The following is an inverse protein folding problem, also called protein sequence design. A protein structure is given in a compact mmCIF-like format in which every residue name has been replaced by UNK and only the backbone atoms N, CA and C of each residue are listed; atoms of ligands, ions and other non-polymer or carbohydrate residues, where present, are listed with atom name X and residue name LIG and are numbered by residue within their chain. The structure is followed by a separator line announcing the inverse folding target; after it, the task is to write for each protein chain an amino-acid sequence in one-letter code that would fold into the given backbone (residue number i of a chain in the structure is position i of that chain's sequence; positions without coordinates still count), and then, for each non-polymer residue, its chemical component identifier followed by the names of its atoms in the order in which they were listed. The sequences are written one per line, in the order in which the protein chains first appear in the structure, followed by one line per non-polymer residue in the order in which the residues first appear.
data_IF_258432724643
#
_entry.id   IF_258432724643
#
_cell.length_a   1.000
_cell.length_b   1.000
_cell.length_c   1.000
_cell.angle_alpha   90.00
_cell.angle_beta   90.00
_cell.angle_gamma   90.00
#
_symmetry.space_group_name_H-M   'P 1'
#
loop_
_entity.id
_entity.type
_entity.pdbx_description
1 polymer ?
#
# COMPACT_ATOMS: atom_id res chain seq x y z
N UNK A 1 15.84 13.43 23.07
CA UNK A 1 15.66 12.69 21.55
C UNK A 1 14.67 12.71 21.00
N UNK A 2 14.76 14.12 19.87
CA UNK A 2 13.78 14.47 18.80
C UNK A 2 13.56 13.09 18.19
N UNK A 3 11.95 12.85 18.23
CA UNK A 3 11.56 11.52 17.57
C UNK A 3 11.30 12.76 16.16
N UNK A 4 12.18 12.13 15.03
CA UNK A 4 11.97 12.81 13.83
C UNK A 4 10.76 11.78 13.34
N UNK A 5 9.65 12.83 13.02
CA UNK A 5 8.21 12.44 12.52
C UNK A 5 8.67 11.86 11.03
N UNK A 6 8.07 10.82 10.52
CA UNK A 6 8.20 10.10 9.29
C UNK A 6 7.37 10.96 8.50
N UNK A 7 8.44 11.64 7.66
CA UNK A 7 8.67 12.30 6.51
C UNK A 7 6.85 12.33 5.67
N UNK A 8 5.88 12.74 5.10
CA UNK A 8 4.76 12.57 4.68
C UNK A 8 5.51 12.39 2.97
N UNK A 9 6.51 12.20 2.41
CA UNK A 9 7.15 12.24 1.70
C UNK A 9 7.68 10.29 2.04
N UNK A 10 8.68 10.16 2.73
CA UNK A 10 8.46 8.89 3.05
C UNK A 10 7.57 8.07 3.32
N UNK A 11 6.53 8.39 4.24
CA UNK A 11 5.33 7.89 4.29
C UNK A 11 4.42 7.45 2.83
N UNK A 12 4.52 8.32 2.14
CA UNK A 12 3.66 8.08 0.83
C UNK A 12 4.57 7.56 -0.22
N UNK A 13 5.79 6.77 0.09
CA UNK A 13 6.71 6.36 -0.76
C UNK A 13 6.98 4.73 -0.15
N UNK A 14 6.57 4.59 1.20
CA UNK A 14 6.86 3.20 1.95
C UNK A 14 4.82 2.64 1.56
N UNK A 15 3.87 3.65 2.14
CA UNK A 15 2.77 2.80 1.35
C UNK A 15 2.61 2.97 -0.05
N UNK A 16 3.47 3.18 -1.09
CA UNK A 16 2.98 3.14 -2.27
C UNK A 16 4.25 1.49 -2.64
N UNK A 17 5.24 1.45 -1.67
CA UNK A 17 5.90 0.35 -1.76
C UNK A 17 4.66 -0.86 -1.38
N UNK A 18 4.05 -0.52 -0.60
CA UNK A 18 3.17 -2.01 -0.21
C UNK A 18 2.16 -2.09 -0.43
N UNK A 19 1.46 -1.02 -1.43
CA UNK A 19 0.37 -0.95 -2.48
C UNK A 19 0.92 -2.23 -3.76
N UNK A 20 2.30 -1.72 -4.30
CA UNK A 20 3.10 -2.45 -5.02
C UNK A 20 3.10 -3.87 -4.86
N UNK A 21 3.64 -4.78 -3.76
CA UNK A 21 3.31 -5.57 -3.51
C UNK A 21 2.11 -6.18 -3.24
N UNK A 22 1.11 -5.79 -2.18
CA UNK A 22 -0.12 -5.68 -1.94
C UNK A 22 -1.06 -4.75 -2.45
N UNK A 23 -1.83 -4.65 -3.17
CA UNK A 23 -3.22 -3.44 -3.95
C UNK A 23 -4.07 -3.01 -2.77
N UNK A 24 -4.52 -3.65 -2.29
CA UNK A 24 -5.49 -3.56 -1.24
C UNK A 24 -4.34 -2.92 0.09
N UNK A 25 -3.39 -3.15 0.67
CA UNK A 25 -3.08 -2.70 1.86
C UNK A 25 -2.39 -1.07 1.77
N UNK A 26 -1.85 -0.70 0.31
CA UNK A 26 -1.89 0.94 0.67
C UNK A 26 -3.02 1.52 1.33
N UNK A 27 -3.90 1.72 0.56
CA UNK A 27 -5.19 2.23 1.22
C UNK A 27 -5.35 1.87 2.64
N UNK A 28 -5.76 0.52 2.76
CA UNK A 28 -5.83 -0.05 4.30
C UNK A 28 -4.85 1.00 5.31
N UNK A 29 -3.88 0.69 5.23
CA UNK A 29 -2.74 1.69 6.03
C UNK A 29 -3.10 3.12 5.72
N UNK A 30 -3.17 3.19 4.97
CA UNK A 30 -3.32 5.18 4.60
C UNK A 30 -4.54 5.55 5.75
N UNK A 31 -5.49 4.42 5.23
CA UNK A 31 -7.13 4.53 6.23
C UNK A 31 -6.74 4.61 7.74
N UNK A 32 -6.28 3.54 8.15
CA UNK A 32 -5.64 3.32 9.38
C UNK A 32 -4.87 4.53 10.05
N UNK A 33 -4.17 5.18 9.04
CA UNK A 33 -3.45 6.75 9.93
C UNK A 33 -3.93 7.47 10.13
N UNK A 34 -5.00 7.67 9.22
CA UNK A 34 -5.78 9.23 9.02
C UNK A 34 -6.68 8.68 10.41
N UNK A 35 -7.66 7.76 10.49
CA UNK A 35 -8.77 7.58 11.47
C UNK A 35 -7.62 7.59 12.74
N UNK A 36 -6.54 6.74 13.12
CA UNK A 36 -5.95 7.38 14.19
C UNK A 36 -5.11 8.70 14.46
N UNK A 37 -5.49 9.24 13.45
CA UNK A 37 -4.63 10.74 13.10
C UNK A 37 -5.78 11.69 12.47
N UNK A 38 -6.86 11.93 12.91
CA UNK A 38 -8.13 12.48 12.27
C UNK A 38 -6.89 13.82 11.94
N UNK A 39 -7.24 14.67 10.75
CA UNK A 39 -6.89 15.88 9.91
C UNK A 39 -8.10 16.48 9.81
N UNK A 40 -7.99 17.93 10.05
CA UNK A 40 -8.54 18.77 9.50
C UNK A 40 -8.80 19.09 8.33
N UNK A 41 -7.40 19.30 7.06
CA UNK A 41 -7.28 19.15 5.99
C UNK A 41 -8.05 18.29 4.77
N UNK A 42 -8.74 16.94 5.60
CA UNK A 42 -9.27 16.47 5.12
C UNK A 42 -10.88 16.27 5.40
N UNK A 43 -11.23 16.97 6.00
CA UNK A 43 -13.04 17.00 6.41
C UNK A 43 -13.51 17.69 5.27
N UNK A 44 -13.22 18.41 4.77
CA UNK A 44 -13.69 19.49 3.60
C UNK A 44 -13.12 19.20 2.46
N UNK A 45 -13.00 17.80 2.18
CA UNK A 45 -12.28 16.93 0.87
C UNK A 45 -12.87 16.27 0.72
N UNK A 46 -13.35 15.40 -0.49
CA UNK A 46 -13.79 14.32 -0.89
C UNK A 46 -13.20 12.55 -0.71
N UNK A 47 -12.26 13.00 0.13
CA UNK A 47 -11.20 12.00 1.04
C UNK A 47 -11.38 11.73 2.43
N UNK A 48 -12.70 12.55 2.62
CA UNK A 48 -12.62 12.30 4.60
C UNK A 48 -13.57 11.20 4.86
N UNK A 49 -13.77 10.59 3.84
CA UNK A 49 -14.43 8.92 4.14
C UNK A 49 -13.12 8.02 4.63
N UNK A 50 -12.12 8.36 4.11
CA UNK A 50 -11.03 7.46 4.36
C UNK A 50 -10.55 7.70 5.86
N UNK A 51 -11.15 8.86 6.84
CA UNK A 51 -11.22 8.64 7.79
C UNK A 51 -11.98 7.64 8.80
N UNK A 52 -13.23 7.47 7.84
CA UNK A 52 -14.38 6.73 8.90
C UNK A 52 -13.40 5.25 9.39
N UNK A 53 -14.20 5.22 10.73
CA UNK A 53 -13.70 3.57 11.24
C UNK A 53 -14.37 2.73 9.97
N UNK A 54 -15.58 2.82 9.55
CA UNK A 54 -16.09 1.63 8.45
C UNK A 54 -15.27 1.83 7.54
N UNK A 55 -14.85 2.75 7.10
CA UNK A 55 -13.83 2.94 5.85
C UNK A 55 -12.90 2.24 6.28
N UNK A 56 -11.73 2.06 7.37
CA UNK A 56 -10.84 1.70 7.47
C UNK A 56 -11.10 -0.01 7.59
N UNK A 57 -11.73 -0.38 8.01
CA UNK A 57 -12.15 -1.85 8.36
C UNK A 57 -12.46 -2.29 7.23
N UNK A 58 -13.71 -1.90 5.72
CA UNK A 58 -13.70 -2.32 4.49
C UNK A 58 -12.49 -2.36 4.08
N UNK A 59 -11.76 -1.75 3.96
CA UNK A 59 -10.32 -1.88 3.08
C UNK A 59 -9.39 -3.11 4.25
N UNK A 60 -9.56 -2.82 5.48
CA UNK A 60 -8.72 -4.10 5.75
C UNK A 60 -9.16 -5.01 5.28
N UNK A 61 -10.79 -5.96 5.74
CA UNK A 61 -11.25 -6.70 5.06
C UNK A 61 -11.22 -7.02 3.73
N UNK A 62 -11.18 -6.03 2.79
CA UNK A 62 -10.19 -6.04 1.23
C UNK A 62 -8.93 -6.84 0.87
N UNK A 63 -8.02 -5.97 1.68
CA UNK A 63 -6.76 -6.58 2.44
C UNK A 63 -6.59 -7.71 2.51
N UNK A 64 -6.85 -8.10 3.64
CA UNK A 64 -7.03 -9.50 4.11
C UNK A 64 -7.38 -10.84 3.23
N UNK A 65 -9.25 -9.88 1.99
CA UNK A 65 -9.27 -11.19 1.43
C UNK A 65 -7.90 -11.21 -0.09
N UNK A 66 -7.35 -10.10 -0.25
CA UNK A 66 -6.48 -10.23 -1.35
C UNK A 66 -5.20 -11.39 -0.95
N UNK A 67 -4.77 -11.32 0.45
CA UNK A 67 -4.22 -12.45 0.88
C UNK A 67 -4.74 -13.86 0.61
N UNK A 68 -6.20 -14.05 0.80
CA UNK A 68 -6.99 -15.68 0.73
C UNK A 68 -6.95 -15.89 -0.91
N UNK A 69 -7.04 -15.03 -1.41
CA UNK A 69 -7.16 -14.94 -3.14
C UNK A 69 -5.93 -15.22 -3.67
N UNK A 70 -4.69 -14.59 -2.62
CA UNK A 70 -3.37 -14.71 -3.41
C UNK A 70 -2.95 -16.36 -3.17
N UNK A 71 -3.99 -17.02 -2.19
CA UNK A 71 -3.67 -18.56 -2.26
C UNK A 71 -4.46 -18.87 -2.95
N UNK A 72 -5.28 -19.09 -3.65
CA UNK A 72 -6.13 -20.18 -4.88
C UNK A 72 -5.44 -20.38 -5.45
N UNK A 73 -5.39 -21.64 -6.16
CA UNK A 73 -4.79 -22.20 -7.54
C UNK A 73 -5.05 -21.53 -8.41
N UNK A 74 -6.07 -21.25 -8.18
CA UNK A 74 -6.88 -20.62 -9.55
C UNK A 74 -6.98 -19.25 -10.38
N UNK A 75 -6.04 -18.51 -10.05
CA UNK A 75 -6.19 -17.09 -10.86
C UNK A 75 -4.06 -17.08 -11.85
N UNK A 76 -4.66 -17.40 -12.75
CA UNK A 76 -3.61 -17.43 -13.51
C UNK A 76 -2.86 -15.88 -14.00
N UNK A 77 -1.73 -16.38 -14.36
CA UNK A 77 -1.08 -15.73 -15.00
C UNK A 77 -1.18 -13.46 -14.10
N UNK A 78 -0.49 -13.73 -13.11
CA UNK A 78 -0.32 -12.54 -12.51
C UNK A 78 0.23 -10.80 -12.90
N UNK A 79 0.19 -11.37 -14.54
CA UNK A 79 0.17 -10.21 -15.48
C UNK A 79 -0.45 -9.28 -16.27
N UNK A 80 -1.84 -9.30 -15.69
CA UNK A 80 -2.90 -8.91 -16.26
C UNK A 80 -2.60 -7.55 -16.14
N UNK A 81 -2.58 -6.95 -17.33
CA UNK A 81 -3.39 -5.18 -17.28
C UNK A 81 -4.34 -4.56 -15.69
N UNK A 82 -5.36 -5.48 -15.62
CA UNK A 82 -6.04 -5.01 -13.96
C UNK A 82 -5.62 -4.65 -13.38
N UNK A 83 -4.69 -5.79 -12.68
CA UNK A 83 -3.87 -5.77 -11.58
C UNK A 83 -2.49 -4.66 -11.33
N UNK A 84 -2.10 -4.33 -12.58
CA UNK A 84 -1.11 -2.77 -12.49
C UNK A 84 -1.91 -1.49 -12.29
N UNK A 85 -3.47 -1.66 -13.34
CA UNK A 85 -4.25 -0.30 -12.64
C UNK A 85 -4.67 -0.07 -11.71
N UNK A 86 -5.23 -1.56 -10.77
CA UNK A 86 -5.75 -1.26 -9.70
C UNK A 86 -4.09 -0.84 -8.39
N UNK A 87 -3.27 -1.49 -8.66
CA UNK A 87 -2.07 -0.53 -8.21
C UNK A 87 -1.60 0.65 -8.01
N UNK A 88 -1.85 0.92 -9.35
CA UNK A 88 -1.47 2.05 -9.77
C UNK A 88 -2.60 3.23 -8.73
N UNK A 89 -3.77 2.63 -9.27
CA UNK A 89 -4.89 3.47 -8.46
C UNK A 89 -5.19 3.65 -7.00
N UNK A 90 -4.90 2.08 -6.40
CA UNK A 90 -4.57 2.31 -4.93
C UNK A 90 -3.66 3.12 -4.28
N UNK A 91 -2.50 3.01 -5.21
CA UNK A 91 -1.36 3.96 -4.80
C UNK A 91 -1.27 5.26 -4.50
N UNK A 92 -1.96 5.77 -5.82
CA UNK A 92 -2.51 7.35 -6.05
C UNK A 92 -3.67 7.37 -4.89
N UNK A 93 -4.36 6.73 -4.78
CA UNK A 93 -5.44 7.11 -3.41
C UNK A 93 -4.84 6.98 -2.23
N UNK A 94 -3.68 6.17 -1.60
CA UNK A 94 -3.42 6.06 -0.70
C UNK A 94 -2.28 7.30 -0.04
N UNK A 95 -1.04 7.78 -1.53
CA UNK A 95 -0.43 8.51 -1.29
C UNK A 95 -1.63 10.08 -0.98
N UNK A 96 -2.43 10.16 -1.98
CA UNK A 96 -3.61 11.27 -1.98
C UNK A 96 -3.85 11.85 -0.32
N UNK A 97 -4.53 10.97 0.31
CA UNK A 97 -4.84 10.65 1.70
C UNK A 97 -4.08 11.46 2.58
N UNK A 98 -2.74 10.94 2.43
CA UNK A 98 -1.49 10.86 3.11
C UNK A 98 -1.32 12.74 3.12
N UNK A 99 -0.70 12.97 1.70
CA UNK A 99 0.10 14.24 1.69
C UNK A 99 -1.61 15.56 1.98
N UNK A 100 -2.90 15.04 1.63
CA UNK A 100 -3.74 15.55 2.01
C UNK A 100 -3.94 15.98 3.83
N UNK A 101 -3.50 14.76 4.64
CA UNK A 101 -3.79 14.39 5.92
C UNK A 101 -2.97 15.91 6.48
N UNK A 102 -1.39 16.05 5.50
CA UNK A 102 -0.63 17.05 5.86
C UNK A 102 -0.78 18.30 5.33
N UNK A 103 -2.05 18.63 4.89
CA UNK A 103 -2.20 20.08 4.75
C UNK A 103 -1.86 19.93 2.76
N UNK A 104 -0.96 19.23 2.47
CA UNK A 104 -0.32 19.70 0.96
C UNK A 104 -1.07 18.88 0.61
N UNK A 105 -0.66 19.62 -1.25
CA UNK A 105 -1.79 19.30 -2.42
C UNK A 105 -1.65 17.98 -2.77
N UNK A 106 -3.14 17.17 -3.44
CA UNK A 106 -3.79 15.80 -3.16
C UNK A 106 -2.96 15.01 -4.29
N UNK A 107 -2.57 15.73 -5.34
CA UNK A 107 -2.22 15.27 -6.60
C UNK A 107 -0.33 15.06 -6.74
N UNK A 108 0.16 15.71 -5.86
CA UNK A 108 1.52 15.09 -5.25
C UNK A 108 1.48 14.21 -5.25
N UNK A 109 0.69 13.73 -3.92
CA UNK A 109 0.75 12.35 -3.18
C UNK A 109 0.37 11.62 -4.01
N UNK A 110 -0.75 11.68 -4.75
CA UNK A 110 -1.82 10.57 -5.86
C UNK A 110 -0.23 10.00 -6.45
N UNK A 111 0.63 11.12 -7.51
CA UNK A 111 1.51 10.78 -8.41
C UNK A 111 2.40 9.73 -7.70
N UNK A 112 3.05 10.59 -6.74
CA UNK A 112 4.16 9.88 -5.50
C UNK A 112 3.87 8.53 -5.21
N UNK A 113 2.62 8.27 -4.96
CA UNK A 113 1.87 6.80 -4.40
C UNK A 113 1.62 6.01 -5.63
N UNK A 114 1.49 6.66 -6.55
CA UNK A 114 0.89 5.63 -7.90
C UNK A 114 2.34 5.23 -8.54
N UNK A 115 3.54 6.01 -8.59
CA UNK A 115 5.06 6.05 -9.23
C UNK A 115 5.42 5.22 -8.41
N UNK A 116 5.37 4.80 -6.94
CA UNK A 116 6.02 4.20 -5.81
C UNK A 116 5.61 2.96 -6.06
N UNK A 117 4.04 2.44 -6.19
CA UNK A 117 3.12 1.70 -6.37
C UNK A 117 4.04 0.52 -7.72
N UNK A 118 3.77 1.48 -8.74
CA UNK A 118 4.53 0.58 -9.78
C UNK A 118 5.69 0.43 -10.52
N UNK A 119 6.48 1.17 -9.60
CA UNK A 119 7.94 0.81 -9.51
C UNK A 119 8.03 -0.85 -8.39
N UNK A 120 7.28 -0.45 -7.65
CA UNK A 120 7.36 -1.91 -6.48
C UNK A 120 6.91 -3.07 -7.00
N UNK A 121 5.73 -3.00 -7.71
CA UNK A 121 5.32 -4.27 -8.97
C UNK A 121 6.48 -4.47 -9.51
N UNK A 122 6.70 -3.32 -10.24
CA UNK A 122 7.62 -4.16 -11.70
C UNK A 122 8.92 -5.03 -10.31
N UNK A 123 9.34 -3.83 -9.66
CA UNK A 123 10.72 -4.60 -8.73
C UNK A 123 10.46 -6.05 -8.23
N UNK A 124 9.54 -6.42 -7.44
CA UNK A 124 8.81 -7.27 -6.75
C UNK A 124 8.42 -8.69 -8.09
N UNK A 125 8.04 -7.95 -9.01
CA UNK A 125 7.54 -9.07 -10.08
C UNK A 125 8.73 -10.24 -10.79
N UNK A 126 10.38 -8.74 -10.98
CA UNK A 126 11.13 -9.39 -11.26
C UNK A 126 12.46 -9.82 -10.41
N UNK A 127 12.03 -9.57 -9.20
CA UNK A 127 12.73 -10.57 -8.33
C UNK A 127 12.10 -11.50 -8.06
N UNK A 128 10.95 -11.61 -7.51
CA UNK A 128 10.04 -13.42 -7.65
C UNK A 128 10.56 -14.43 -8.51
N UNK A 129 10.51 -13.60 -10.37
CA UNK A 129 10.89 -14.65 -11.12
C UNK A 129 12.67 -14.73 -11.00
N UNK A 130 13.63 -14.10 -10.39
CA UNK A 130 14.74 -14.10 -10.11
C UNK A 130 14.50 -15.13 -9.41
N UNK A 131 14.43 -15.74 -8.01
CA UNK A 131 14.07 -16.44 -7.13
C UNK A 131 13.70 -17.86 -7.42
N UNK A 132 12.73 -17.50 -8.34
CA UNK A 132 12.06 -18.97 -8.76
C UNK A 132 12.99 -20.03 -10.08
N UNK A 133 14.03 -18.76 -10.55
CA UNK A 133 14.80 -19.57 -11.44
C UNK A 133 16.19 -19.71 -11.09
N UNK A 134 16.55 -19.21 -9.61
CA UNK A 134 17.87 -19.44 -8.87
C UNK A 134 17.64 -20.51 -7.85
N UNK A 135 16.50 -20.52 -6.96
CA UNK A 135 16.03 -21.59 -5.91
C UNK A 135 15.28 -22.05 -5.66
N UNK A 136 15.17 -23.94 -5.87
CA UNK A 136 13.78 -24.92 -5.26
C UNK A 136 13.26 -24.37 -3.94
N UNK A 137 12.54 -23.40 -3.83
CA UNK A 137 12.25 -23.06 -2.51
C UNK A 137 10.40 -22.91 -2.78
N UNK A 138 9.75 -23.45 -1.63
CA UNK A 138 8.25 -23.70 -1.75
C UNK A 138 7.41 -22.10 -2.00
N UNK A 139 6.62 -21.98 -3.08
CA UNK A 139 6.30 -20.93 -3.00
C UNK A 139 5.69 -20.16 -1.87
N UNK A 140 4.97 -20.87 -0.93
CA UNK A 140 4.67 -20.28 0.06
C UNK A 140 5.51 -19.72 1.41
N UNK A 141 6.64 -19.90 1.18
CA UNK A 141 7.34 -19.24 2.06
C UNK A 141 8.25 -18.23 1.76
N UNK A 142 8.52 -17.95 0.11
CA UNK A 142 8.25 -17.02 -0.42
C UNK A 142 7.60 -15.55 -0.54
N UNK A 143 6.23 -16.31 -0.32
CA UNK A 143 4.76 -15.62 0.17
C UNK A 143 4.81 -14.53 1.22
N UNK A 144 5.47 -15.49 2.13
CA UNK A 144 5.02 -15.59 3.93
C UNK A 144 6.13 -14.58 3.96
N UNK A 145 7.42 -14.10 3.31
CA UNK A 145 8.74 -12.87 3.92
C UNK A 145 8.15 -11.90 3.43
N UNK A 146 7.45 -11.90 1.94
CA UNK A 146 6.67 -10.51 1.30
C UNK A 146 5.40 -10.20 2.17
N UNK A 147 4.68 -10.89 2.71
CA UNK A 147 3.89 -10.32 3.35
C UNK A 147 4.48 -9.78 4.76
N UNK A 148 4.97 -10.24 5.17
CA UNK A 148 6.22 -9.99 6.71
C UNK A 148 7.12 -7.99 6.38
N UNK A 149 7.56 -7.94 4.88
CA UNK A 149 8.25 -7.19 4.69
C UNK A 149 6.97 -6.27 4.34
N UNK A 150 6.04 -6.18 3.80
CA UNK A 150 4.72 -5.08 3.72
C UNK A 150 4.10 -4.66 4.92
N UNK A 151 4.18 -5.32 5.56
CA UNK A 151 3.82 -5.35 7.41
C UNK A 151 4.91 -4.25 7.91
N UNK A 152 5.81 -4.87 7.55
CA UNK A 152 7.41 -3.61 8.49
C UNK A 152 7.19 -2.56 7.71
N UNK A 153 6.60 -2.38 6.54
CA UNK A 153 7.39 -1.25 5.83
C UNK A 153 6.02 -0.57 6.08
N UNK A 154 5.03 -0.90 6.28
CA UNK A 154 3.70 -0.25 6.14
C UNK A 154 3.47 0.38 7.82
N UNK A 155 3.77 -0.70 9.26
CA UNK A 155 4.38 -0.54 10.26
C UNK A 155 5.23 1.00 10.65
N UNK A 156 6.32 0.87 9.62
CA UNK A 156 7.10 2.26 9.76
C UNK A 156 6.89 3.12 9.33
N UNK A 157 5.95 3.30 8.19
CA UNK A 157 5.50 4.42 7.46
C UNK A 157 4.16 5.24 8.31
N UNK A 158 3.56 4.54 9.02
CA UNK A 158 2.43 4.67 9.53
C UNK A 158 3.00 5.16 11.01
N UNK A 159 3.94 5.06 11.76
CA UNK A 159 4.73 5.67 12.66
C UNK A 159 4.16 6.65 13.10
N UNK A 160 3.95 7.22 14.05
CA UNK A 160 4.18 8.71 14.95
C UNK A 160 5.50 9.35 14.60
#
# INVERSE_FOLDING_TARGET
MSKKDVSPLSRTIGLGVVTGMRSAFGPAFASYYVNKHPSESLKHTPLNWMQNESSMRYLQTLAAGELIVDKAAWVGNRTAIPGLTGRLLAGALAGATIYKSKGRKSWQGALIGAAAATAATFLFYYLRQLVDRKLPIKDSAVGGFEDALAVGIAAFSTRK
#
